data_IF_521403712910
#
_entry.id   IF_521403712910
#
_cell.length_a   1.000
_cell.length_b   1.000
_cell.length_c   1.000
_cell.angle_alpha   90.00
_cell.angle_beta   90.00
_cell.angle_gamma   90.00
#
_symmetry.space_group_name_H-M   'P 1'
#
loop_
_entity.id
_entity.type
_entity.pdbx_description
1 polymer ?
#
# COMPACT_ATOMS: atom_id res chain seq x y z
N UNK A 1 1.39 9.44 4.89
CA UNK A 1 0.92 9.52 3.59
C UNK A 1 1.63 10.59 2.55
N UNK A 2 2.44 9.97 1.04
CA UNK A 2 2.59 10.99 -0.09
C UNK A 2 1.92 10.38 -0.84
N UNK A 3 1.31 12.05 -1.76
CA UNK A 3 0.70 11.47 -2.95
C UNK A 3 1.41 11.86 -3.86
N UNK A 4 1.85 11.06 -4.89
CA UNK A 4 2.80 11.54 -6.16
C UNK A 4 1.77 11.10 -7.40
N UNK A 5 1.22 11.87 -7.77
CA UNK A 5 0.35 11.97 -9.60
C UNK A 5 1.69 12.46 -9.98
N UNK A 6 2.23 12.15 -11.42
CA UNK A 6 2.83 13.07 -12.35
C UNK A 6 2.21 12.37 -13.47
N UNK A 7 2.53 13.79 -13.90
CA UNK A 7 2.28 14.03 -15.68
C UNK A 7 3.35 13.72 -16.21
N UNK A 8 3.23 12.71 -17.50
CA UNK A 8 4.56 12.12 -18.19
C UNK A 8 5.13 13.23 -19.42
N UNK A 9 6.01 14.01 -19.29
CA UNK A 9 6.74 14.33 -20.43
C UNK A 9 8.29 14.45 -20.43
N UNK A 10 8.61 13.55 -18.95
CA UNK A 10 9.96 12.96 -19.30
C UNK A 10 10.06 12.10 -18.36
N UNK A 11 11.08 10.63 -19.46
CA UNK A 11 11.73 9.65 -18.38
C UNK A 11 12.38 9.57 -18.11
N UNK A 12 12.66 9.95 -16.52
CA UNK A 12 13.44 9.27 -15.43
C UNK A 12 13.06 9.64 -14.23
N UNK A 13 12.06 8.61 -13.88
CA UNK A 13 11.71 8.91 -12.52
C UNK A 13 11.91 8.06 -11.24
N UNK A 14 13.29 8.34 -10.79
CA UNK A 14 13.21 7.81 -9.76
C UNK A 14 12.47 7.63 -8.38
N UNK A 15 11.92 6.29 -8.51
CA UNK A 15 10.61 6.00 -7.16
C UNK A 15 11.41 6.04 -5.74
N UNK A 16 10.98 6.34 -5.01
CA UNK A 16 11.30 6.84 -3.35
C UNK A 16 11.17 5.44 -2.90
N UNK A 17 11.54 3.80 -3.75
CA UNK A 17 11.17 2.55 -3.15
C UNK A 17 12.83 2.29 -3.03
N UNK A 18 13.31 2.73 -3.75
CA UNK A 18 15.11 2.18 -3.75
C UNK A 18 15.49 2.41 -2.53
N UNK A 19 15.26 3.24 -1.49
CA UNK A 19 15.91 3.50 -0.04
C UNK A 19 15.05 3.56 0.93
N UNK A 20 13.82 2.80 1.25
CA UNK A 20 13.27 2.60 2.23
C UNK A 20 12.55 0.82 2.62
N UNK A 21 13.57 0.25 3.24
CA UNK A 21 13.57 -1.06 3.40
C UNK A 21 12.07 -1.87 4.31
N UNK A 22 10.89 -1.20 4.03
CA UNK A 22 9.81 -1.17 4.40
C UNK A 22 8.40 -1.24 3.79
N UNK A 23 9.19 -0.99 2.43
CA UNK A 23 7.81 -0.51 1.63
C UNK A 23 8.02 -1.91 0.49
N UNK A 24 6.54 -2.30 0.13
CA UNK A 24 6.51 -3.27 -0.94
C UNK A 24 5.66 -2.76 -1.68
N UNK A 25 6.59 -2.03 -3.42
CA UNK A 25 5.78 -1.99 -4.58
C UNK A 25 4.45 -3.01 -5.03
N UNK A 26 3.66 -3.04 -5.76
CA UNK A 26 3.37 -3.92 -6.48
C UNK A 26 2.88 -2.90 -7.88
N UNK A 27 3.03 -3.41 -9.50
CA UNK A 27 2.41 -3.17 -10.24
C UNK A 27 1.06 -4.05 -10.96
N UNK A 28 0.05 -3.38 -11.49
CA UNK A 28 -0.92 -3.95 -12.15
C UNK A 28 -1.27 -2.93 -13.58
N UNK A 29 -1.82 -3.77 -14.58
CA UNK A 29 -1.57 -2.94 -15.85
C UNK A 29 -3.22 -2.28 -15.56
N UNK A 30 -3.27 -0.87 -15.89
CA UNK A 30 -4.98 -0.55 -16.33
C UNK A 30 -5.27 -0.51 -15.03
N UNK A 31 -6.02 0.00 -14.75
CA UNK A 31 -6.65 0.65 -13.49
C UNK A 31 -6.86 -0.34 -12.40
N UNK A 32 -6.57 -1.45 -12.46
CA UNK A 32 -6.15 -2.42 -11.24
C UNK A 32 -4.84 -2.80 -10.51
N UNK A 33 -4.69 -3.69 -9.66
CA UNK A 33 -3.65 -4.08 -9.03
C UNK A 33 -4.06 -4.98 -7.61
N UNK A 34 -2.97 -6.27 -8.34
CA UNK A 34 -3.42 -7.50 -7.56
C UNK A 34 -2.01 -7.40 -6.36
N UNK A 35 -2.43 -7.95 -5.27
CA UNK A 35 -0.88 -8.69 -4.55
C UNK A 35 -1.74 -9.67 -3.63
N UNK A 36 -0.70 -10.02 -2.82
CA UNK A 36 -1.24 -10.83 -1.52
C UNK A 36 -0.87 -10.41 0.23
N UNK A 37 -1.44 -10.20 1.04
CA UNK A 37 -1.06 -9.88 2.54
C UNK A 37 -0.02 -10.22 2.64
N UNK A 38 0.91 -9.62 2.80
CA UNK A 38 2.41 -10.03 3.89
C UNK A 38 1.89 -11.00 5.37
N UNK A 39 2.62 -11.97 5.20
CA UNK A 39 2.48 -12.67 6.32
C UNK A 39 3.37 -12.48 7.21
N UNK A 40 4.71 -11.93 7.00
CA UNK A 40 5.70 -11.61 7.74
C UNK A 40 5.80 -10.20 8.43
N UNK A 41 4.58 -9.30 8.03
CA UNK A 41 5.14 -8.00 7.98
C UNK A 41 3.92 -7.43 8.62
N UNK A 42 3.30 -6.30 9.83
CA UNK A 42 2.20 -5.63 9.55
C UNK A 42 2.08 -4.86 8.91
N UNK A 43 1.04 -4.35 7.96
CA UNK A 43 0.95 -3.85 7.10
C UNK A 43 0.13 -1.87 8.19
N UNK A 44 1.06 -0.95 7.91
CA UNK A 44 0.95 0.31 8.70
C UNK A 44 -0.02 1.37 7.51
N UNK A 45 0.04 0.76 6.39
CA UNK A 45 -0.68 1.49 5.65
C UNK A 45 -0.65 1.39 3.63
N UNK A 46 -1.25 1.67 2.76
CA UNK A 46 -1.21 1.54 1.67
C UNK A 46 -1.50 3.35 1.15
N UNK A 47 -0.88 3.21 -0.75
CA UNK A 47 -0.50 4.72 -1.05
C UNK A 47 -0.83 3.71 -2.55
N UNK A 48 -1.53 4.74 -3.20
CA UNK A 48 -2.18 4.17 -4.87
C UNK A 48 -1.11 5.29 -5.47
N UNK A 49 -0.68 5.30 -6.40
CA UNK A 49 -0.47 5.54 -7.58
C UNK A 49 -0.87 4.75 -8.83
N UNK A 50 -1.45 6.07 -9.74
CA UNK A 50 -2.23 5.86 -10.85
C UNK A 50 -1.49 6.75 -12.07
N UNK A 51 -1.06 5.84 -13.12
CA UNK A 51 -0.35 6.36 -14.30
C UNK A 51 -1.70 6.62 -15.97
N UNK A 52 -1.61 7.64 -15.66
CA UNK A 52 -3.11 7.57 -16.58
C UNK A 52 -2.59 8.44 -17.84
N UNK A 53 -3.47 8.49 -19.24
CA UNK A 53 -2.93 9.72 -19.85
C UNK A 53 -4.16 10.61 -20.18
N UNK A 54 -4.57 11.96 -20.22
CA UNK A 54 -5.65 12.87 -20.20
C UNK A 54 -5.40 13.53 -22.07
N UNK A 55 -6.83 14.02 -22.44
CA UNK A 55 -7.02 14.26 -23.72
C UNK A 55 -6.79 15.85 -23.31
N UNK A 56 -6.59 16.50 -22.07
CA UNK A 56 -6.95 17.74 -21.96
C UNK A 56 -6.56 18.79 -20.43
N UNK A 57 -6.97 19.20 -20.07
CA UNK A 57 -6.30 20.35 -18.55
C UNK A 57 -7.61 19.21 -17.49
N UNK A 58 -7.60 18.31 -17.68
CA UNK A 58 -8.14 17.31 -16.89
C UNK A 58 -7.54 17.14 -15.75
N UNK A 59 -7.86 17.51 -14.40
CA UNK A 59 -7.43 17.28 -13.29
C UNK A 59 -7.83 15.76 -12.65
N UNK A 60 -6.63 14.45 -12.60
CA UNK A 60 -7.26 13.58 -12.32
C UNK A 60 -7.74 13.29 -11.03
N UNK A 61 -7.54 14.41 -9.91
CA UNK A 61 -8.63 14.14 -8.70
C UNK A 61 -10.06 14.40 -8.58
N UNK A 62 -10.73 15.10 -10.27
CA UNK A 62 -11.88 15.65 -9.78
C UNK A 62 -12.53 14.26 -10.88
N UNK A 63 -11.70 13.24 -11.29
CA UNK A 63 -12.35 12.13 -12.16
C UNK A 63 -12.84 10.78 -11.49
N UNK A 64 -11.50 10.81 -10.42
CA UNK A 64 -11.29 9.56 -9.67
C UNK A 64 -12.53 9.26 -8.41
N UNK A 65 -13.51 8.13 -8.51
CA UNK A 65 -15.24 8.37 -8.48
C UNK A 65 -15.03 7.34 -7.24
N UNK A 66 -14.37 5.99 -7.42
CA UNK A 66 -14.09 5.34 -6.01
C UNK A 66 -12.88 4.62 -6.05
N UNK A 67 -12.50 4.39 -5.13
CA UNK A 67 -11.73 2.60 -5.10
C UNK A 67 -12.55 1.60 -4.37
N UNK A 68 -12.06 0.19 -5.05
CA UNK A 68 -12.94 -1.25 -4.71
C UNK A 68 -11.67 -2.19 -4.28
N UNK A 69 -12.01 -2.55 -2.76
CA UNK A 69 -11.07 -3.17 -2.68
C UNK A 69 -12.01 -4.92 -2.51
N UNK A 70 -11.10 -5.69 -3.77
CA UNK A 70 -11.78 -7.48 -3.20
C UNK A 70 -10.74 -8.37 -3.02
N UNK A 71 -11.17 -9.13 -1.93
CA UNK A 71 -10.33 -9.99 -1.23
C UNK A 71 -11.36 -11.46 -1.56
N UNK A 72 -10.05 -11.88 -2.71
CA UNK A 72 -10.57 -13.06 -3.10
C UNK A 72 -10.57 -14.28 -2.50
N UNK A 73 -9.61 -14.51 -1.28
CA UNK A 73 -9.68 -15.72 -0.06
C UNK A 73 -11.08 -15.29 0.51
N UNK A 74 -11.21 -14.39 1.27
CA UNK A 74 -12.33 -14.49 1.78
C UNK A 74 -14.00 -13.89 0.85
N UNK A 75 -13.74 -13.69 -0.34
CA UNK A 75 -14.88 -13.23 -0.96
C UNK A 75 -15.55 -12.28 -0.85
N UNK A 76 -15.17 -11.02 -0.23
CA UNK A 76 -15.14 -9.72 0.25
C UNK A 76 -15.11 -8.51 -0.95
N UNK A 77 -15.89 -7.60 -0.75
CA UNK A 77 -15.45 -6.55 -1.26
C UNK A 77 -16.10 -5.01 -0.58
N UNK A 78 -15.10 -4.62 -0.77
CA UNK A 78 -15.04 -2.82 -0.03
C UNK A 78 -15.31 -1.92 -1.08
N UNK A 79 -16.12 -0.72 -0.77
CA UNK A 79 -16.25 -0.01 -2.18
C UNK A 79 -16.22 1.92 -1.05
N UNK A 80 -15.09 2.09 -1.66
CA UNK A 80 -15.28 3.76 -1.29
C UNK A 80 -14.96 4.27 -2.27
N UNK A 81 -16.17 5.31 -2.48
CA UNK A 81 -16.47 6.47 -2.93
C UNK A 81 -16.08 7.58 -2.20
N UNK A 82 -16.14 8.70 -3.37
CA UNK A 82 -15.48 9.95 -2.95
C UNK A 82 -16.06 11.19 -3.74
N UNK A 83 -15.53 11.95 -2.98
CA UNK A 83 -15.33 13.56 -3.52
C UNK A 83 -14.45 14.34 -3.35
N UNK A 84 -13.31 14.50 -4.40
CA UNK A 84 -12.13 14.96 -4.62
C UNK A 84 -10.81 14.73 -4.43
N UNK A 85 -10.42 13.69 -3.14
CA UNK A 85 -9.39 13.58 -3.56
C UNK A 85 -9.06 11.61 -3.18
N UNK A 86 -8.11 11.11 -2.12
CA UNK A 86 -7.86 10.04 -1.62
C UNK A 86 -6.67 10.25 -0.48
N UNK A 87 -7.21 10.15 0.55
CA UNK A 87 -6.87 10.08 2.23
C UNK A 87 -7.92 9.35 3.17
N UNK A 88 -7.42 8.33 3.10
CA UNK A 88 -8.26 7.02 4.21
C UNK A 88 -7.71 7.78 5.48
N UNK A 89 -8.48 8.23 6.40
CA UNK A 89 -7.95 8.18 7.87
C UNK A 89 -7.88 6.68 8.77
N UNK A 90 -7.38 7.31 10.26
CA UNK A 90 -7.43 5.62 10.61
C UNK A 90 -8.33 5.23 11.21
N UNK A 91 -9.29 5.47 11.07
CA UNK A 91 -10.65 5.09 11.33
C UNK A 91 -11.00 3.90 9.49
N UNK A 92 -10.88 4.48 8.92
CA UNK A 92 -11.27 4.03 7.11
C UNK A 92 -9.97 2.63 7.07
N UNK A 93 -9.18 3.06 7.72
CA UNK A 93 -7.67 2.03 7.40
C UNK A 93 -8.15 0.87 8.51
N UNK A 94 -8.43 1.14 9.77
CA UNK A 94 -9.40 -0.22 10.55
C UNK A 94 -10.56 -0.70 9.78
N UNK A 95 -10.86 0.02 9.27
CA UNK A 95 -12.31 -0.33 8.25
C UNK A 95 -11.77 -1.47 7.29
N UNK A 96 -10.49 -1.00 6.45
CA UNK A 96 -9.93 -2.47 5.50
C UNK A 96 -9.19 -3.19 6.08
N UNK A 97 -8.04 -2.78 7.01
CA UNK A 97 -7.82 -4.06 8.11
C UNK A 97 -8.38 -5.12 8.65
N UNK A 98 -9.73 -4.39 8.68
CA UNK A 98 -11.03 -5.71 9.32
C UNK A 98 -11.01 -6.57 8.23
N UNK A 99 -11.07 -6.34 6.60
CA UNK A 99 -10.81 -7.18 5.57
C UNK A 99 -9.89 -8.35 5.53
N UNK A 100 -8.48 -7.46 5.81
CA UNK A 100 -7.41 -8.66 5.13
C UNK A 100 -6.51 -9.25 6.14
N UNK A 101 -6.39 -10.66 5.87
CA UNK A 101 -5.86 -11.69 7.00
C UNK A 101 -4.42 -11.76 5.96
N UNK A 102 -2.99 -12.24 6.66
CA UNK A 102 -2.11 -12.90 6.38
C UNK A 102 -2.44 -13.71 5.09
N UNK A 103 -1.65 -13.62 4.03
CA UNK A 103 -1.99 -14.38 2.82
C UNK A 103 -2.96 -14.50 1.92
N UNK A 104 -4.09 -13.29 2.16
CA UNK A 104 -5.33 -13.07 1.21
C UNK A 104 -4.83 -12.73 0.17
N UNK A 105 -5.78 -12.74 -0.96
CA UNK A 105 -5.06 -12.54 -2.03
C UNK A 105 -6.41 -11.13 -2.64
N UNK A 106 -5.87 -10.23 -2.72
CA UNK A 106 -6.66 -8.49 -3.04
C UNK A 106 -5.93 -8.07 -4.45
N UNK A 107 -7.30 -8.02 -5.08
CA UNK A 107 -7.41 -7.01 -5.91
C UNK A 107 -7.64 -5.11 -5.54
N UNK A 108 -7.04 -4.31 -6.09
CA UNK A 108 -7.78 -3.02 -5.75
C UNK A 108 -7.88 -2.35 -6.93
N UNK A 109 -9.17 -2.12 -7.11
CA UNK A 109 -9.67 -1.50 -8.51
C UNK A 109 -9.97 -0.23 -8.18
N UNK A 110 -9.48 1.31 -9.35
CA UNK A 110 -9.26 2.46 -9.41
C UNK A 110 -10.61 2.47 -10.54
N UNK A 111 -11.22 3.68 -10.11
CA UNK A 111 -12.66 4.09 -11.06
C UNK A 111 -13.02 5.70 -11.48
N UNK A 112 -12.65 5.83 -12.82
CA UNK A 112 -12.28 7.00 -12.78
C UNK A 112 -13.77 7.69 -13.45
N UNK A 113 -14.16 8.88 -13.74
CA UNK A 113 -14.63 9.20 -14.79
C UNK A 113 -14.25 9.39 -16.28
N UNK A 114 -15.52 10.03 -17.31
CA UNK A 114 -15.18 9.85 -18.67
C UNK A 114 -13.82 11.08 -19.14
N UNK A 115 -12.83 10.36 -19.95
CA UNK A 115 -11.97 11.44 -20.40
C UNK A 115 -10.23 10.88 -19.85
N UNK A 116 -10.11 10.07 -19.50
CA UNK A 116 -8.75 9.33 -18.93
C UNK A 116 -8.57 7.89 -19.27
N UNK A 117 -7.40 7.48 -19.45
CA UNK A 117 -6.87 6.10 -20.34
C UNK A 117 -6.02 5.44 -19.40
N UNK A 118 -6.20 5.28 -18.32
CA UNK A 118 -5.74 4.50 -17.23
C UNK A 118 -4.41 3.68 -18.16
N UNK A 119 -3.43 3.55 -17.61
CA UNK A 119 -2.30 2.86 -18.25
C UNK A 119 -1.47 1.68 -17.11
N UNK A 120 -1.07 1.78 -15.91
CA UNK A 120 -0.89 1.38 -14.72
C UNK A 120 -1.00 1.96 -13.25
N UNK A 121 -1.24 0.97 -12.03
CA UNK A 121 -1.45 1.12 -11.25
C UNK A 121 -0.31 0.71 -10.76
N UNK A 122 -0.39 1.29 -9.55
CA UNK A 122 0.91 1.27 -8.47
C UNK A 122 0.66 1.19 -7.16
N UNK A 123 0.32 0.31 -6.41
CA UNK A 123 0.35 -0.26 -4.92
C UNK A 123 1.49 0.11 -3.99
N UNK A 124 1.48 0.71 -3.14
CA UNK A 124 2.79 1.02 -1.83
C UNK A 124 2.23 0.71 -1.06
N UNK A 125 2.50 -0.60 -0.16
CA UNK A 125 2.16 -0.75 1.54
C UNK A 125 3.15 -0.65 2.18
N UNK A 126 2.52 -0.21 2.91
CA UNK A 126 3.79 0.94 3.95
C UNK A 126 3.75 -0.21 5.10
N UNK A 127 4.83 -1.11 5.51
CA UNK A 127 5.10 -2.04 6.29
C UNK A 127 5.80 -1.73 7.29
N UNK A 128 5.23 -2.99 8.53
CA UNK A 128 6.45 -2.66 9.47
C UNK A 128 7.56 -3.43 9.53
N UNK A 129 8.73 -3.57 10.18
CA UNK A 129 9.43 -4.80 10.61
C UNK A 129 9.32 -5.98 10.52
N UNK A 130 10.10 -7.15 9.75
CA UNK A 130 9.46 -7.97 9.76
C UNK A 130 9.56 -8.99 10.90
N UNK A 131 8.53 -9.83 11.46
CA UNK A 131 8.48 -10.52 12.64
C UNK A 131 9.30 -11.79 13.00
N UNK A 132 10.37 -12.01 11.94
CA UNK A 132 11.49 -12.60 12.41
C UNK A 132 12.67 -11.58 12.91
N UNK A 133 12.78 -10.72 12.31
CA UNK A 133 13.96 -9.03 12.58
C UNK A 133 13.37 -8.96 14.36
N UNK A 134 12.19 -9.07 14.24
CA UNK A 134 11.77 -8.70 15.45
C UNK A 134 12.32 -9.70 16.74
N UNK A 135 11.96 -10.74 16.68
CA UNK A 135 12.28 -12.32 17.49
C UNK A 135 13.64 -12.17 17.47
N UNK A 136 14.26 -12.38 16.55
CA UNK A 136 15.51 -12.23 16.93
C UNK A 136 16.41 -10.84 17.67
N UNK A 137 15.75 -9.79 17.51
CA UNK A 137 16.51 -8.56 18.46
C UNK A 137 15.61 -9.20 20.10
N UNK A 138 14.53 -9.64 20.24
CA UNK A 138 14.40 -10.38 21.57
C UNK A 138 15.02 -11.46 22.01
N UNK A 139 15.56 -12.15 20.75
CA UNK A 139 16.42 -13.25 21.77
C UNK A 139 17.55 -12.84 21.93
N UNK A 140 18.25 -11.99 21.06
CA UNK A 140 19.41 -11.22 21.29
C UNK A 140 19.34 -10.22 23.21
N UNK A 141 18.61 -9.65 22.91
CA UNK A 141 17.94 -8.68 24.14
C UNK A 141 18.27 -9.73 25.24
N UNK A 142 17.40 -10.53 25.59
CA UNK A 142 17.19 -11.24 26.17
C UNK A 142 18.61 -12.62 26.82
N UNK A 143 19.30 -12.41 25.94
CA UNK A 143 20.90 -13.13 25.73
C UNK A 143 21.93 -11.78 26.65
N UNK A 144 21.74 -10.88 25.99
CA UNK A 144 22.14 -9.80 26.99
C UNK A 144 21.97 -9.69 28.16
N UNK A 145 20.85 -9.14 28.41
CA UNK A 145 20.36 -9.39 29.87
C UNK A 145 20.46 -11.00 30.96
N UNK A 146 20.59 -11.80 30.36
CA UNK A 146 21.10 -13.17 30.93
C UNK A 146 22.79 -13.17 31.17
N UNK A 147 23.39 -11.71 30.29
CA UNK A 147 24.68 -12.23 30.11
C UNK A 147 25.38 -10.91 31.21
N UNK A 148 24.17 -9.90 31.16
CA UNK A 148 25.03 -8.91 32.63
C UNK A 148 24.11 -9.29 34.04
N UNK A 149 23.26 -10.13 34.42
CA UNK A 149 22.62 -10.64 34.89
C UNK A 149 23.87 -11.78 35.78
N UNK A 150 24.68 -12.63 35.01
CA UNK A 150 25.81 -13.25 35.51
C UNK A 150 26.88 -12.69 35.93
N UNK A 151 27.26 -11.24 35.76
CA UNK A 151 28.28 -10.20 35.91
C UNK A 151 27.87 -9.47 37.23
N UNK A 152 26.74 -9.64 37.71
CA UNK A 152 26.24 -8.77 38.79
C UNK A 152 26.08 -9.76 40.03
N UNK A 153 25.77 -10.98 40.06
CA UNK A 153 26.15 -12.15 41.07
C UNK A 153 27.36 -12.44 41.50
#
# INVERSE_FOLDING_TARGET
MLQVLLNSESCDVSLPVDNLPNWLAYMGEGNSVSFSVPWDRDMKGMALSVVYLSTGEIVATECLRSVLIVNYTKSTLQIHKYGTIISFNDIDWQGIMSNLAPEDKVEIFVTFGHGLVVKNTILYLVCGEPNYLKKELESKKNSLLRSIMKIVM
#
